data_IF_208858226803
#
_entry.id   IF_208858226803
#
_cell.length_a   1.000
_cell.length_b   1.000
_cell.length_c   1.000
_cell.angle_alpha   90.00
_cell.angle_beta   90.00
_cell.angle_gamma   90.00
#
_symmetry.space_group_name_H-M   'P 1'
#
loop_
_entity.id
_entity.type
_entity.pdbx_description
1 polymer ?
#
# COMPACT_ATOMS: atom_id res chain seq x y z
N UNK A 1 -32.47 10.36 -3.70
CA UNK A 1 -30.75 11.18 -2.38
C UNK A 1 -30.33 9.74 -2.15
N UNK A 2 -29.70 8.58 -2.29
CA UNK A 2 -29.25 8.12 -3.15
C UNK A 2 -27.73 8.44 -3.72
N UNK A 3 -26.73 7.44 -3.39
CA UNK A 3 -25.73 7.68 -3.80
C UNK A 3 -24.32 7.61 -2.92
N UNK A 4 -24.38 6.66 -2.13
CA UNK A 4 -22.66 6.35 -2.01
C UNK A 4 -22.46 4.98 -1.31
N UNK A 5 -23.09 3.74 -2.26
CA UNK A 5 -22.74 2.50 -1.90
C UNK A 5 -21.15 2.12 -2.47
N UNK A 6 -20.50 2.79 -1.62
CA UNK A 6 -18.78 3.03 -2.34
C UNK A 6 -18.42 1.70 -1.79
N UNK A 7 -18.51 0.03 -2.48
CA UNK A 7 -17.75 -0.64 -2.57
C UNK A 7 -17.00 -0.90 -1.17
N UNK A 8 -17.84 -1.16 -0.30
CA UNK A 8 -17.18 -1.97 1.00
C UNK A 8 -17.23 -3.67 0.51
N UNK A 9 -15.83 -4.00 -0.02
CA UNK A 9 -15.42 -5.25 0.05
C UNK A 9 -14.73 -5.52 1.18
N UNK A 10 -15.73 -5.34 2.31
CA UNK A 10 -15.52 -5.89 3.87
C UNK A 10 -15.57 -7.54 3.36
N UNK A 11 -15.17 -8.53 2.42
CA UNK A 11 -15.19 -9.94 2.59
C UNK A 11 -14.45 -10.05 4.22
N UNK A 12 -15.95 -10.91 5.12
CA UNK A 12 -16.25 -11.26 6.07
C UNK A 12 -14.96 -12.52 6.00
N UNK A 13 -14.47 -12.19 7.49
CA UNK A 13 -14.21 -13.80 7.66
C UNK A 13 -12.79 -14.68 6.86
N UNK A 14 -12.33 -13.57 6.60
CA UNK A 14 -10.96 -14.22 5.64
C UNK A 14 -9.91 -12.75 6.14
N UNK A 15 -8.49 -13.48 6.67
CA UNK A 15 -7.53 -12.49 6.85
C UNK A 15 -6.79 -11.82 5.21
N UNK A 16 -7.63 -10.74 4.69
CA UNK A 16 -6.64 -10.37 3.36
C UNK A 16 -5.98 -9.79 3.72
N UNK A 17 -5.05 -10.95 3.17
CA UNK A 17 -3.49 -10.73 3.29
C UNK A 17 -3.12 -10.14 1.84
N UNK A 18 -3.20 -8.61 2.12
CA UNK A 18 -2.42 -7.29 1.10
C UNK A 18 -1.16 -8.48 0.50
N UNK A 19 -0.93 -9.51 -0.24
CA UNK A 19 0.15 -10.01 -0.77
C UNK A 19 0.82 -8.60 -1.73
N UNK A 20 1.13 -7.69 -0.83
CA UNK A 20 2.53 -6.79 -1.91
C UNK A 20 3.91 -7.94 -1.65
N UNK A 21 3.52 -8.92 -0.78
CA UNK A 21 4.25 -10.61 -0.75
C UNK A 21 3.64 -11.19 0.87
N UNK A 22 3.11 -11.83 1.14
CA UNK A 22 2.62 -12.61 2.12
C UNK A 22 2.08 -13.87 1.99
N UNK A 23 2.11 -15.02 1.07
CA UNK A 23 1.97 -15.89 1.06
C UNK A 23 2.05 -17.16 0.45
N UNK A 24 3.22 -16.94 -0.14
CA UNK A 24 3.65 -17.78 -1.33
C UNK A 24 5.64 -18.08 -1.33
N UNK A 25 6.10 -18.96 -0.43
CA UNK A 25 7.46 -18.95 -0.17
C UNK A 25 8.59 -18.98 -1.55
N UNK A 26 7.60 -19.51 -2.69
CA UNK A 26 8.15 -19.39 -4.00
C UNK A 26 7.31 -19.00 -5.14
N UNK A 27 7.42 -17.65 -5.17
CA UNK A 27 6.96 -16.60 -6.14
C UNK A 27 7.86 -16.01 -6.66
N UNK A 28 8.73 -16.68 -7.62
CA UNK A 28 9.73 -16.30 -8.56
C UNK A 28 9.03 -15.28 -9.14
N UNK A 29 9.48 -14.08 -8.15
CA UNK A 29 9.02 -12.28 -8.72
C UNK A 29 10.50 -12.54 -9.81
N UNK A 30 10.01 -12.95 -11.26
CA UNK A 30 11.33 -12.39 -12.09
C UNK A 30 11.38 -10.92 -12.12
N UNK A 31 11.97 -10.35 -11.44
CA UNK A 31 11.82 -8.46 -11.64
C UNK A 31 13.42 -8.71 -11.59
N UNK A 32 14.21 -8.25 -12.69
CA UNK A 32 15.72 -8.26 -12.76
C UNK A 32 16.19 -7.48 -11.69
N UNK A 33 17.14 -8.34 -10.72
CA UNK A 33 18.09 -8.07 -9.10
C UNK A 33 18.61 -6.64 -9.71
N UNK A 34 19.29 -6.50 -10.48
CA UNK A 34 19.95 -5.05 -10.60
C UNK A 34 19.71 -3.72 -10.21
N UNK A 35 18.22 -3.74 -10.50
CA UNK A 35 17.36 -2.62 -10.38
C UNK A 35 16.65 -2.63 -9.11
N UNK A 36 16.10 -3.21 -8.18
CA UNK A 36 15.92 -3.15 -6.86
C UNK A 36 16.55 -3.09 -6.03
N UNK A 37 16.77 -1.87 -5.33
CA UNK A 37 17.67 -1.80 -4.21
C UNK A 37 16.99 -2.78 -2.61
N UNK A 38 16.27 -2.88 -2.41
CA UNK A 38 15.23 -3.24 -1.38
C UNK A 38 13.72 -3.27 -1.16
N UNK A 39 13.40 -4.28 -0.27
CA UNK A 39 12.05 -4.21 -0.68
C UNK A 39 11.56 -4.51 1.11
N UNK A 40 10.30 -4.11 1.39
CA UNK A 40 9.57 -4.16 2.57
C UNK A 40 8.47 -4.64 2.39
N UNK A 41 7.76 -5.41 3.93
CA UNK A 41 6.57 -5.96 3.97
C UNK A 41 5.70 -4.63 4.73
N UNK A 42 4.38 -4.28 3.81
CA UNK A 42 3.34 -3.42 4.45
C UNK A 42 2.51 -4.14 5.04
N UNK A 43 1.74 -4.12 6.46
CA UNK A 43 0.34 -4.98 6.74
C UNK A 43 -0.12 -4.42 5.96
N UNK A 44 -1.81 -5.02 6.14
CA UNK A 44 -2.79 -4.83 5.90
C UNK A 44 -3.67 -3.06 6.25
N UNK A 45 -3.48 -3.17 7.54
CA UNK A 45 -3.73 -2.74 8.13
C UNK A 45 -3.05 -0.83 8.08
N UNK A 46 -1.64 -0.97 8.22
CA UNK A 46 -0.84 0.38 7.50
C UNK A 46 -0.82 0.87 6.00
N UNK A 47 -1.94 -0.36 5.20
CA UNK A 47 -2.17 -0.08 4.19
C UNK A 47 -3.16 0.31 4.04
N UNK A 48 -4.38 0.43 4.82
CA UNK A 48 -5.45 0.79 4.84
C UNK A 48 -5.30 2.19 5.81
N UNK A 49 -4.70 2.39 6.93
CA UNK A 49 -4.57 3.83 7.30
C UNK A 49 -4.37 4.85 6.60
N UNK A 50 -3.29 4.71 5.60
CA UNK A 50 -2.25 5.34 4.57
C UNK A 50 -3.20 5.40 3.37
N UNK A 51 -3.75 4.74 2.68
CA UNK A 51 -5.06 4.55 1.76
C UNK A 51 -6.22 5.65 2.07
N UNK A 52 -6.57 5.34 3.80
CA UNK A 52 -7.53 6.64 4.36
C UNK A 52 -6.98 8.20 4.06
N UNK A 53 -5.74 7.95 4.77
CA UNK A 53 -5.49 9.49 4.64
C UNK A 53 -5.35 10.38 3.19
N UNK A 54 -4.97 9.23 2.50
CA UNK A 54 -4.89 10.16 1.12
C UNK A 54 -5.96 10.45 0.49
N UNK A 55 -7.52 9.98 1.13
CA UNK A 55 -8.57 10.63 1.12
C UNK A 55 -9.08 11.40 1.44
N UNK A 56 -8.59 11.54 2.87
CA UNK A 56 -9.11 12.21 4.02
C UNK A 56 -8.63 13.74 3.78
N UNK A 57 -7.16 13.63 3.27
CA UNK A 57 -5.86 14.78 3.26
C UNK A 57 -6.09 15.73 1.96
N UNK A 58 -6.06 14.18 1.03
CA UNK A 58 -5.53 14.98 -0.43
C UNK A 58 -6.34 14.94 -1.27
N UNK A 59 -7.81 14.56 -0.75
CA UNK A 59 -8.75 14.24 -1.86
C UNK A 59 -8.48 12.89 -2.48
N UNK A 60 -7.66 12.53 -2.34
CA UNK A 60 -7.31 11.10 -4.20
C UNK A 60 -8.02 10.12 -3.42
N UNK A 61 -9.21 9.44 -4.31
CA UNK A 61 -9.62 7.99 -4.01
C UNK A 61 -8.86 6.99 -4.70
N UNK A 62 -7.78 6.29 -3.68
CA UNK A 62 -7.05 5.31 -3.89
C UNK A 62 -6.96 3.78 -3.16
N UNK A 63 -6.34 2.71 -4.31
CA UNK A 63 -6.82 1.51 -3.14
C UNK A 63 -5.20 1.11 -2.43
N UNK A 64 -5.81 0.28 -1.43
CA UNK A 64 -5.11 -0.56 -0.56
C UNK A 64 -3.56 -0.48 -1.04
N UNK A 65 -3.01 -1.01 -2.52
CA UNK A 65 -1.98 -1.24 -2.81
C UNK A 65 -0.97 0.17 -2.63
N UNK A 66 -1.91 1.40 -3.13
CA UNK A 66 -1.43 2.40 -3.12
C UNK A 66 -0.89 3.30 -1.75
N UNK A 67 -1.84 2.47 -0.88
CA UNK A 67 -1.49 3.02 0.30
C UNK A 67 -0.70 2.50 1.05
N UNK A 68 -0.07 1.22 0.68
CA UNK A 68 0.51 0.00 1.11
C UNK A 68 2.11 1.02 0.62
N UNK A 69 2.09 1.32 -0.68
CA UNK A 69 3.17 1.87 -1.24
C UNK A 69 3.35 3.54 -0.49
N UNK A 70 2.53 4.43 0.00
CA UNK A 70 2.34 5.33 0.23
C UNK A 70 3.15 5.60 1.51
N UNK A 71 2.22 4.32 2.67
CA UNK A 71 2.92 3.82 3.80
C UNK A 71 4.54 3.96 4.29
N UNK A 72 4.74 3.40 3.22
CA UNK A 72 6.63 3.39 2.82
C UNK A 72 6.97 3.87 2.77
N UNK A 73 6.56 5.19 1.53
CA UNK A 73 7.34 6.11 1.67
C UNK A 73 7.33 7.53 2.10
N UNK A 74 6.19 7.50 3.11
CA UNK A 74 6.41 8.28 4.30
C UNK A 74 7.32 8.13 5.03
N UNK A 75 7.72 6.65 5.82
CA UNK A 75 8.56 6.30 6.35
C UNK A 75 9.88 6.81 6.06
N UNK A 76 10.31 6.11 5.03
CA UNK A 76 11.45 6.35 3.81
C UNK A 76 11.76 8.11 3.90
N UNK A 77 10.66 8.84 3.48
CA UNK A 77 10.99 10.33 3.56
C UNK A 77 10.92 11.05 5.14
N UNK A 78 10.40 10.07 6.05
CA UNK A 78 10.53 10.58 7.78
C UNK A 78 12.42 10.36 8.04
N UNK A 79 13.19 9.22 6.96
CA UNK A 79 14.63 9.40 7.30
C UNK A 79 15.43 10.03 5.98
N UNK A 80 15.23 10.58 5.23
CA UNK A 80 15.85 11.15 4.38
C UNK A 80 15.77 12.84 5.09
N UNK A 81 17.24 13.16 4.29
CA UNK A 81 17.54 14.47 5.00
C UNK A 81 17.17 15.90 3.76
N UNK A 82 16.94 15.36 2.61
CA UNK A 82 16.44 16.00 1.57
C UNK A 82 16.29 15.08 0.25
N UNK A 83 14.96 15.37 -1.02
CA UNK A 83 15.45 14.88 -1.98
C UNK A 83 13.60 14.71 -2.31
N UNK A 84 13.28 14.17 -3.35
CA UNK A 84 11.72 14.00 -3.65
C UNK A 84 11.66 12.06 -3.47
N UNK A 85 10.21 12.00 -3.14
CA UNK A 85 9.93 10.73 -3.75
C UNK A 85 8.81 10.76 -4.42
N UNK A 86 8.60 9.85 -5.44
CA UNK A 86 7.74 9.47 -6.78
C UNK A 86 6.91 8.09 -6.37
N UNK A 87 6.09 8.09 -6.00
CA UNK A 87 4.55 7.09 -5.59
C UNK A 87 3.50 6.56 -6.63
#
# INVERSE_FOLDING_TARGET
>A
MEGADSYCSQTKGSSLKIDILSGMPHLHVDIPFPFVTERTIVTSQEAAIATKQLLDKEGIFAGLSSGAVVHQAIKLASEMDEGNIVV
#
